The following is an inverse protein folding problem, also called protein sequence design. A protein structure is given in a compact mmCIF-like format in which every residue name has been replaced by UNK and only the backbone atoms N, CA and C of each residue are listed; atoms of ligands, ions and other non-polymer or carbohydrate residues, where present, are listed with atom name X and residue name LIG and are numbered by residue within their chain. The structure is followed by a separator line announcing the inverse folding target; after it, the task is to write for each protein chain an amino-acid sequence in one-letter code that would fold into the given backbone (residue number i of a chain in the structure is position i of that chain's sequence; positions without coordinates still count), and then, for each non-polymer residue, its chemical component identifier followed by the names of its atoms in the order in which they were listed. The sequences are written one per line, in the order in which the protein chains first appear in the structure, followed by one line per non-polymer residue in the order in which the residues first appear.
data_IF_242747265310
#
_entry.id   IF_242747265310
#
_cell.length_a   1.000
_cell.length_b   1.000
_cell.length_c   1.000
_cell.angle_alpha   90.00
_cell.angle_beta   90.00
_cell.angle_gamma   90.00
#
_symmetry.space_group_name_H-M   'P 1'
#
loop_
_entity.id
_entity.type
_entity.pdbx_description
1 polymer ?
#
# COMPACT_ATOMS: atom_id res chain seq x y z
N UNK A 1 1.37 -14.38 -3.18
CA UNK A 1 0.12 -13.44 -3.12
C UNK A 1 0.36 -12.14 -4.24
N UNK A 2 -0.67 -11.98 -5.00
CA UNK A 2 -0.65 -11.10 -6.29
C UNK A 2 -0.69 -10.12 -5.52
N UNK A 3 0.16 -8.92 -5.51
CA UNK A 3 0.05 -7.53 -4.79
C UNK A 3 0.19 -6.52 -6.32
N UNK A 4 -0.59 -5.28 -6.17
CA UNK A 4 -0.20 -4.61 -7.20
C UNK A 4 0.21 -3.45 -6.67
N UNK A 5 0.87 -2.27 -6.90
CA UNK A 5 1.57 -1.02 -6.01
C UNK A 5 1.14 0.13 -7.02
N UNK A 6 0.64 0.95 -6.65
CA UNK A 6 0.59 2.99 -6.81
C UNK A 6 2.09 3.48 -6.31
N UNK A 7 2.36 4.48 -7.16
CA UNK A 7 3.81 4.81 -6.80
C UNK A 7 4.00 5.36 -5.62
N UNK A 8 3.02 5.78 -4.54
CA UNK A 8 3.41 6.74 -3.48
C UNK A 8 4.01 5.38 -2.47
N UNK A 9 3.50 4.30 -2.11
CA UNK A 9 4.38 3.09 -1.25
C UNK A 9 5.77 2.77 -1.96
N UNK A 10 5.85 2.90 -3.32
CA UNK A 10 7.42 2.52 -3.52
C UNK A 10 7.97 3.97 -3.28
N UNK A 11 7.67 4.70 -3.59
CA UNK A 11 8.64 6.31 -3.74
C UNK A 11 8.81 6.34 -1.65
N UNK A 12 8.18 6.45 -1.25
CA UNK A 12 8.01 6.06 0.42
C UNK A 12 9.30 5.51 0.97
N UNK A 13 8.97 4.08 0.49
CA UNK A 13 9.53 3.09 1.32
C UNK A 13 11.23 2.82 0.17
N UNK A 14 11.41 3.31 -0.62
CA UNK A 14 12.82 3.64 -1.44
C UNK A 14 13.81 4.51 -0.62
N UNK A 15 13.00 5.57 -0.43
CA UNK A 15 13.67 6.63 0.25
C UNK A 15 13.63 6.39 1.52
N UNK A 16 13.28 5.65 2.48
CA UNK A 16 13.50 5.29 3.81
C UNK A 16 14.59 3.97 3.74
N UNK A 17 14.92 3.63 2.27
CA UNK A 17 16.27 1.88 1.74
C UNK A 17 15.57 1.22 2.87
N UNK A 18 13.96 0.92 2.53
CA UNK A 18 13.57 -0.08 3.39
C UNK A 18 11.90 -0.54 2.19
N UNK A 19 12.30 -0.53 0.93
CA UNK A 19 12.28 -0.60 -0.27
C UNK A 19 11.64 -2.98 -0.23
N UNK A 20 12.67 -2.83 0.11
CA UNK A 20 13.29 -4.80 0.51
C UNK A 20 11.66 -5.24 1.30
N UNK A 21 11.20 -4.40 2.36
CA UNK A 21 9.84 -5.20 2.82
C UNK A 21 8.72 -5.55 2.00
N UNK A 22 8.79 -4.77 1.16
CA UNK A 22 7.91 -5.08 0.29
C UNK A 22 8.22 -6.55 -0.37
N UNK A 23 9.30 -7.01 -0.87
CA UNK A 23 9.73 -8.21 -1.31
C UNK A 23 9.89 -9.28 -0.04
N UNK A 24 10.12 -8.91 1.35
CA UNK A 24 9.98 -10.08 2.30
C UNK A 24 8.35 -10.10 2.82
N UNK A 25 7.87 -9.21 2.43
CA UNK A 25 6.38 -8.75 3.05
C UNK A 25 5.38 -9.91 2.22
N UNK A 26 5.92 -9.81 0.88
CA UNK A 26 4.36 -9.99 -0.52
C UNK A 26 5.77 -11.26 -1.50
N UNK A 27 7.06 -11.13 -1.72
CA UNK A 27 7.33 -11.85 -2.88
C UNK A 27 7.27 -11.00 -4.06
N UNK A 28 6.51 -10.66 -4.55
CA UNK A 28 6.42 -10.27 -6.15
C UNK A 28 5.43 -9.11 -5.93
N UNK A 29 6.06 -7.78 -6.64
CA UNK A 29 5.06 -6.31 -6.68
C UNK A 29 4.84 -6.21 -8.06
N UNK A 30 3.46 -6.28 -8.64
CA UNK A 30 3.18 -5.80 -9.85
C UNK A 30 2.88 -4.46 -9.48
N UNK A 31 3.71 -3.40 -10.74
CA UNK A 31 3.38 -2.16 -11.05
C UNK A 31 2.60 -1.91 -12.70
N UNK A 32 1.75 -0.78 -12.62
CA UNK A 32 1.70 -0.49 -13.87
C UNK A 32 2.48 -0.14 -14.44
N UNK A 33 2.19 0.83 -15.66
CA UNK A 33 3.12 1.31 -16.87
C UNK A 33 3.20 2.53 -16.32
N UNK A 34 2.06 3.23 -15.95
CA UNK A 34 1.87 4.54 -15.58
C UNK A 34 2.77 5.21 -14.20
N UNK A 35 2.86 3.73 -13.22
CA UNK A 35 3.92 4.13 -11.74
C UNK A 35 5.16 4.01 -12.77
N UNK A 36 5.58 2.72 -13.39
CA UNK A 36 6.98 2.62 -13.92
C UNK A 36 7.50 4.41 -14.05
N UNK A 37 6.62 5.12 -15.01
CA UNK A 37 6.77 6.07 -15.72
C UNK A 37 7.06 7.14 -14.70
N UNK A 38 6.42 7.14 -14.03
CA UNK A 38 6.68 7.99 -12.64
C UNK A 38 8.07 8.10 -12.08
N UNK A 39 7.65 6.66 -11.14
CA UNK A 39 8.82 6.25 -10.18
C UNK A 39 10.49 6.09 -10.71
N UNK A 40 10.32 5.54 -12.05
CA UNK A 40 11.53 5.23 -12.54
C UNK A 40 12.26 6.40 -13.46
N UNK A 41 10.98 6.57 -14.82
CA UNK A 41 11.57 7.99 -15.67
C UNK A 41 11.61 9.27 -15.52
N UNK A 42 10.71 9.77 -14.89
CA UNK A 42 9.80 11.02 -14.45
C UNK A 42 10.85 11.02 -12.92
N UNK A 43 11.26 9.98 -12.18
CA UNK A 43 11.94 10.01 -11.29
C UNK A 43 13.37 10.07 -11.06
N UNK A 44 14.20 9.92 -12.23
CA UNK A 44 15.19 9.39 -12.58
C UNK A 44 16.18 10.33 -11.86
N UNK A 45 17.19 9.88 -11.18
CA UNK A 45 18.20 10.64 -10.59
C UNK A 45 17.42 11.18 -8.79
N UNK A 46 16.52 10.77 -8.39
CA UNK A 46 15.94 10.61 -7.13
C UNK A 46 15.79 10.13 -6.16
N UNK A 47 16.02 9.72 -5.08
CA UNK A 47 16.38 9.19 -3.86
C UNK A 47 14.98 7.52 -4.41
N UNK A 48 15.34 6.03 -4.43
CA UNK A 48 14.76 5.19 -4.57
C UNK A 48 14.55 4.66 -6.24
N UNK A 49 14.68 5.38 -7.32
CA UNK A 49 14.12 5.55 -8.72
C UNK A 49 15.19 4.33 -9.24
N UNK A 50 16.64 4.16 -8.89
CA UNK A 50 17.31 3.06 -8.82
C UNK A 50 16.96 1.75 -8.66
N UNK A 51 16.49 2.26 -7.13
CA UNK A 51 16.09 0.89 -5.97
C UNK A 51 14.87 -0.15 -7.08
N UNK A 52 13.68 0.77 -7.29
CA UNK A 52 12.67 0.34 -7.90
C UNK A 52 13.10 -0.43 -9.45
N UNK A 53 13.83 0.32 -10.47
CA UNK A 53 14.40 -0.20 -11.71
C UNK A 53 15.44 -1.37 -11.72
N UNK A 54 15.96 -1.76 -10.74
CA UNK A 54 17.05 -2.51 -10.77
C UNK A 54 16.32 -3.48 -9.67
N UNK A 55 14.99 -3.97 -9.33
CA UNK A 55 14.84 -5.08 -8.23
C UNK A 55 13.82 -5.53 -9.47
N UNK A 56 14.38 -6.99 -9.36
CA UNK A 56 13.71 -7.79 -10.07
C UNK A 56 12.30 -8.73 -9.82
N UNK A 57 12.19 -8.43 -8.49
CA UNK A 57 10.85 -8.92 -7.97
C UNK A 57 9.75 -7.49 -8.15
N UNK A 58 9.69 -6.84 -8.84
CA UNK A 58 9.24 -5.47 -9.06
C UNK A 58 8.98 -5.43 -10.65
N UNK A 59 7.26 -6.01 -11.28
CA UNK A 59 7.37 -6.55 -12.87
C UNK A 59 6.66 -5.36 -13.27
N UNK A 60 6.50 -5.11 -14.13
CA UNK A 60 5.61 -3.50 -14.72
C UNK A 60 4.80 -4.60 -16.40
N UNK A 61 3.62 -3.75 -15.78
CA UNK A 61 2.05 -4.65 -16.50
C UNK A 61 1.65 -3.71 -17.35
N UNK A 62 1.13 -4.10 -18.40
CA UNK A 62 0.12 -2.56 -19.23
C UNK A 62 -1.32 -3.34 -18.62
N UNK A 63 -2.42 -2.41 -18.75
CA UNK A 63 -3.47 -2.55 -18.54
C UNK A 63 -3.86 -2.74 -19.42
N UNK A 64 -5.17 -3.70 -19.90
CA UNK A 64 -6.07 -4.10 -21.27
C UNK A 64 -7.21 -3.22 -20.75
N UNK A 65 -8.20 -2.59 -19.96
CA UNK A 65 -9.11 -1.74 -20.36
C UNK A 65 -8.89 -0.18 -19.52
N UNK A 66 -8.12 0.57 -20.99
CA UNK A 66 -7.99 1.97 -20.65
C UNK A 66 -9.58 3.02 -20.61
N UNK A 67 -10.76 2.38 -21.00
CA UNK A 67 -11.73 2.90 -20.98
C UNK A 67 -12.00 2.71 -19.57
N UNK A 68 -11.63 1.90 -18.80
CA UNK A 68 -11.82 2.00 -17.60
C UNK A 68 -11.01 2.41 -16.34
N UNK A 69 -9.41 2.91 -17.65
CA UNK A 69 -8.85 3.86 -16.65
C UNK A 69 -8.98 5.29 -16.86
N UNK A 70 -9.64 5.61 -18.05
CA UNK A 70 -9.65 6.95 -18.37
C UNK A 70 -11.53 7.30 -17.64
N UNK A 71 -12.54 6.47 -17.47
CA UNK A 71 -13.02 6.80 -16.00
C UNK A 71 -12.79 7.02 -14.99
N UNK A 72 -11.75 6.13 -14.68
CA UNK A 72 -11.18 7.03 -12.97
C UNK A 72 -10.62 8.10 -12.81
N UNK A 73 -10.23 8.71 -14.36
CA UNK A 73 -9.16 9.65 -14.36
C UNK A 73 -9.75 11.19 -14.24
N UNK A 74 -10.97 10.57 -14.13
CA UNK A 74 -11.75 12.14 -13.85
C UNK A 74 -11.79 12.40 -12.17
N UNK A 75 -11.53 11.73 -11.57
CA UNK A 75 -11.12 11.60 -10.03
C UNK A 75 -10.14 11.25 -9.51
N UNK A 76 -9.05 10.44 -10.33
CA UNK A 76 -7.54 9.97 -9.40
C UNK A 76 -6.77 10.29 -10.92
N UNK A 77 -5.46 10.55 -10.49
CA UNK A 77 -4.33 10.10 -11.62
C UNK A 77 -3.94 9.24 -12.14
N UNK A 78 -3.40 9.28 -13.50
CA UNK A 78 -3.56 7.95 -13.99
C UNK A 78 -2.65 6.79 -13.76
N UNK A 79 -1.22 7.20 -12.94
CA UNK A 79 -1.02 5.72 -11.73
C UNK A 79 -1.78 5.55 -10.70
N UNK A 80 -2.52 6.25 -9.85
CA UNK A 80 -3.97 5.68 -9.46
C UNK A 80 -4.96 4.87 -10.36
N UNK A 81 -5.16 5.56 -11.41
CA UNK A 81 -6.20 4.50 -11.96
C UNK A 81 -5.94 3.23 -12.42
N UNK A 82 -4.86 3.45 -13.25
CA UNK A 82 -3.79 2.15 -13.67
C UNK A 82 -3.62 0.97 -12.75
N UNK A 83 -3.01 1.29 -11.63
CA UNK A 83 -3.17 0.53 -10.00
C UNK A 83 -4.46 -0.13 -9.73
N UNK A 84 -5.21 0.47 -9.68
CA UNK A 84 -6.75 -0.04 -9.53
C UNK A 84 -7.58 -0.96 -10.48
N UNK A 85 -6.87 -0.42 -11.85
CA UNK A 85 -7.19 -1.43 -13.00
C UNK A 85 -6.80 -2.50 -13.06
N UNK A 86 -5.72 -2.74 -13.29
CA UNK A 86 -4.85 -3.27 -13.21
C UNK A 86 -4.86 -4.68 -11.86
N UNK A 87 -4.97 -4.28 -10.40
CA UNK A 87 -5.45 -5.00 -9.95
C UNK A 87 -6.97 -5.65 -9.85
N UNK A 88 -8.08 -5.32 -10.34
CA UNK A 88 -9.09 -5.68 -10.92
C UNK A 88 -8.71 -6.86 -11.83
N UNK A 89 -8.25 -6.59 -13.23
CA UNK A 89 -8.12 -7.13 -14.13
C UNK A 89 -7.35 -8.47 -13.68
N UNK A 90 -6.46 -8.06 -13.14
CA UNK A 90 -5.10 -9.49 -12.54
C UNK A 90 -5.93 -10.19 -11.09
N UNK A 91 -6.79 -9.64 -11.00
CA UNK A 91 -7.67 -10.03 -9.32
C UNK A 91 -6.58 -10.39 -8.02
N UNK A 92 -5.64 -8.68 -7.96
CA UNK A 92 -4.97 -8.78 -7.35
C UNK A 92 -5.33 -9.52 -5.71
N UNK A 93 -5.08 -9.80 -4.98
CA UNK A 93 -5.46 -10.16 -3.61
C UNK A 93 -5.07 -8.76 -2.64
N UNK A 94 -4.19 -7.88 -3.17
CA UNK A 94 -3.59 -6.69 -2.28
C UNK A 94 -3.44 -5.75 -3.29
N UNK A 95 -3.69 -4.25 -3.29
CA UNK A 95 -3.53 -3.12 -3.71
C UNK A 95 -2.75 -2.10 -2.97
N UNK A 96 -1.40 -1.29 -2.99
CA UNK A 96 -0.93 -0.59 -2.15
C UNK A 96 -1.28 0.79 -2.55
N UNK A 97 -2.13 1.56 -1.43
CA UNK A 97 -2.33 2.83 -2.38
C UNK A 97 -2.25 3.64 -0.55
N UNK A 98 -1.80 5.13 -1.14
CA UNK A 98 -1.28 5.88 0.35
C UNK A 98 -3.14 7.03 0.19
N UNK A 99 -3.43 7.21 -1.00
CA UNK A 99 -4.38 8.43 -1.29
C UNK A 99 -6.14 8.01 -1.07
N UNK A 100 -6.45 8.59 0.12
CA UNK A 100 -7.41 8.68 0.71
C UNK A 100 -8.70 8.18 -0.68
N UNK A 101 -8.72 9.12 -1.79
CA UNK A 101 -10.15 8.51 -2.92
C UNK A 101 -9.87 7.65 -3.08
N UNK A 102 -8.35 7.34 -3.91
CA UNK A 102 -7.92 5.91 -4.42
C UNK A 102 -8.63 4.76 -3.52
N UNK A 103 -7.85 4.70 -2.46
CA UNK A 103 -8.74 3.73 -1.24
C UNK A 103 -10.07 3.29 -1.48
N UNK A 104 -11.09 4.40 -1.19
CA UNK A 104 -12.51 4.44 -1.11
C UNK A 104 -13.14 3.80 -2.72
N UNK A 105 -12.22 4.11 -3.77
CA UNK A 105 -12.78 3.72 -4.96
C UNK A 105 -12.27 1.93 -4.90
N UNK A 106 -11.23 2.07 -4.57
CA UNK A 106 -10.95 0.15 -4.52
C UNK A 106 -11.37 -0.60 -3.36
N UNK A 107 -12.09 0.35 -2.43
CA UNK A 107 -13.07 -0.46 -1.11
C UNK A 107 -14.19 -0.44 -2.25
N UNK A 108 -14.59 0.20 -2.74
CA UNK A 108 -16.10 0.24 -3.53
C UNK A 108 -16.33 -0.63 -4.79
N UNK A 109 -15.33 -1.23 -4.64
CA UNK A 109 -14.58 -1.73 -6.28
C UNK A 109 -14.33 -3.48 -5.58
N UNK A 110 -14.41 -3.66 -4.42
CA UNK A 110 -13.86 -5.03 -3.50
C UNK A 110 -12.70 -5.29 -3.28
N UNK A 111 -11.76 -4.26 -3.79
CA UNK A 111 -10.69 -4.60 -3.51
C UNK A 111 -9.15 -3.85 -2.07
N UNK A 112 -9.09 -5.24 -1.60
CA UNK A 112 -8.15 -5.33 -0.43
C UNK A 112 -7.34 -4.45 -0.77
N UNK A 113 -6.95 -3.38 0.40
CA UNK A 113 -5.81 -2.20 0.04
C UNK A 113 -5.16 -1.88 1.66
N UNK A 114 -3.98 -1.78 1.10
CA UNK A 114 -2.98 -0.84 2.41
C UNK A 114 -2.14 0.22 1.66
N UNK A 115 -2.10 0.58 2.76
CA UNK A 115 -1.01 2.30 2.46
C UNK A 115 0.31 2.10 2.99
N UNK A 116 1.33 3.10 2.72
CA UNK A 116 2.90 3.10 3.43
C UNK A 116 2.98 2.90 4.61
N UNK A 117 1.56 3.35 5.77
CA UNK A 117 1.74 3.37 6.98
C UNK A 117 1.40 1.85 7.74
N UNK A 118 0.59 1.40 7.00
CA UNK A 118 0.01 -0.24 7.26
C UNK A 118 1.24 -1.27 6.90
N UNK A 119 2.05 -0.75 5.89
CA UNK A 119 3.24 -1.53 5.66
C UNK A 119 4.50 -1.75 7.03
N UNK A 120 4.64 -0.25 7.23
CA UNK A 120 5.13 -0.09 8.42
C UNK A 120 4.58 -0.94 9.22
N UNK A 121 3.66 -1.26 9.85
CA UNK A 121 3.30 -1.66 10.59
C UNK A 121 3.25 -3.08 10.45
N UNK A 122 2.91 -3.81 9.47
CA UNK A 122 3.39 -4.85 9.16
C UNK A 122 4.87 -5.23 9.17
N UNK A 123 5.49 -4.33 8.95
CA UNK A 123 6.95 -4.76 9.11
C UNK A 123 7.79 -4.58 10.45
N UNK A 124 7.04 -4.14 11.55
CA UNK A 124 7.15 -4.03 13.04
C UNK A 124 6.64 -5.10 13.29
N UNK A 125 5.14 -5.83 12.96
CA UNK A 125 4.77 -7.28 13.52
C UNK A 125 5.96 -8.52 12.84
N UNK A 126 6.71 -8.37 11.96
CA UNK A 126 7.59 -9.51 11.10
C UNK A 126 8.83 -9.34 11.80
N UNK A 127 9.12 -8.25 12.85
CA UNK A 127 10.16 -7.94 13.25
C UNK A 127 11.20 -7.03 12.76
N UNK A 128 10.71 -6.93 11.24
CA UNK A 128 12.16 -6.13 10.46
C UNK A 128 12.38 -4.40 10.61
N UNK A 129 11.63 -4.42 12.29
CA UNK A 129 12.08 -3.20 12.47
C UNK A 129 11.71 -3.35 13.90
N UNK A 130 12.66 -2.31 14.40
CA UNK A 130 12.84 -2.03 16.25
C UNK A 130 11.45 -1.38 16.66
N UNK A 131 11.33 -0.39 15.80
CA UNK A 131 10.31 0.57 16.26
C UNK A 131 9.33 1.05 15.26
N UNK A 132 8.35 1.35 15.18
CA UNK A 132 7.31 1.74 13.98
C UNK A 132 7.27 3.09 14.37
N UNK A 133 7.27 3.97 15.13
CA UNK A 133 7.36 4.94 15.47
C UNK A 133 8.51 5.59 14.63
N UNK A 134 9.79 5.46 14.70
CA UNK A 134 10.38 5.79 14.48
C UNK A 134 10.71 5.99 12.78
N UNK A 135 10.41 4.95 11.98
CA UNK A 135 10.11 5.09 10.53
C UNK A 135 8.62 6.05 10.81
N UNK A 136 8.06 6.33 11.38
CA UNK A 136 6.64 7.20 11.17
C UNK A 136 7.30 8.40 11.01
N UNK A 137 8.29 8.68 11.87
CA UNK A 137 9.03 10.73 12.20
C UNK A 137 9.78 10.36 10.87
N UNK A 138 10.57 9.54 10.60
CA UNK A 138 11.38 9.67 9.07
C UNK A 138 10.61 9.42 7.58
N UNK A 139 9.19 8.92 7.71
CA UNK A 139 8.03 9.46 6.61
C UNK A 139 7.59 11.07 6.77
N UNK A 140 7.15 11.45 8.20
CA UNK A 140 7.32 13.56 7.75
C UNK A 140 8.44 13.92 7.80
N UNK A 141 9.30 13.45 7.66
CA UNK A 141 10.71 14.30 7.62
C UNK A 141 10.83 13.92 6.18
N UNK A 142 10.40 13.26 5.58
CA UNK A 142 10.39 13.82 4.12
C UNK A 142 9.21 13.85 3.09
N UNK A 143 8.85 14.61 4.04
CA UNK A 143 7.68 15.29 3.18
C UNK A 143 5.96 14.11 3.22
N UNK A 144 6.43 12.65 3.78
CA UNK A 144 4.99 12.18 3.44
C UNK A 144 4.04 13.02 4.38
N UNK A 145 3.17 12.90 3.87
CA UNK A 145 1.44 13.56 4.68
C UNK A 145 0.63 12.36 5.16
N UNK A 146 0.39 12.24 6.19
CA UNK A 146 -0.81 11.57 6.41
C UNK A 146 -1.75 12.29 6.22
N UNK A 147 -3.41 11.87 6.27
CA UNK A 147 -4.39 12.41 6.23
C UNK A 147 -4.85 13.37 7.19
N UNK A 148 -4.47 14.71 7.20
CA UNK A 148 -4.42 15.35 8.69
C UNK A 148 -5.81 15.48 9.07
N UNK A 149 -6.93 15.23 8.42
CA UNK A 149 -7.95 14.97 8.77
C UNK A 149 -8.39 13.92 10.09
N UNK A 150 -7.44 13.20 10.15
CA UNK A 150 -7.09 12.29 11.38
C UNK A 150 -5.90 11.97 11.85
N UNK A 151 -5.52 13.48 12.54
CA UNK A 151 -3.90 13.32 13.05
C UNK A 151 -3.95 12.32 13.73
N UNK A 152 -3.74 10.60 13.71
CA UNK A 152 -3.70 9.25 14.88
C UNK A 152 -2.92 10.05 16.06
N UNK A 153 -3.34 10.52 16.85
CA UNK A 153 -2.65 10.74 18.30
C UNK A 153 -2.17 9.11 18.80
N UNK A 154 -2.37 8.13 18.71
CA UNK A 154 -2.47 6.89 18.94
C UNK A 154 -3.33 5.95 17.43
N UNK A 155 -1.87 4.72 17.56
CA UNK A 155 -3.03 4.05 16.25
C UNK A 155 -3.38 2.68 17.24
N UNK A 156 -4.96 1.94 17.26
CA UNK A 156 -5.07 0.76 18.14
C UNK A 156 -4.75 -0.64 16.76
N UNK A 157 -4.43 -1.38 17.15
CA UNK A 157 -3.71 -2.50 16.25
C UNK A 157 -4.57 -3.78 17.18
N UNK A 158 -5.63 -4.10 16.46
CA UNK A 158 -6.02 -5.55 16.74
C UNK A 158 -5.77 -7.22 16.16
N UNK A 159 -5.89 -8.12 16.59
CA UNK A 159 -6.12 -8.94 15.85
C UNK A 159 -7.61 -10.15 16.09
N UNK A 160 -7.99 -10.09 14.97
CA UNK A 160 -9.27 -10.29 15.05
C UNK A 160 -9.22 -12.06 14.48
N UNK A 161 -9.99 -12.74 15.16
CA UNK A 161 -9.84 -14.37 14.39
C UNK A 161 -11.23 -14.47 14.04
N UNK A 162 -11.35 -14.65 12.73
CA UNK A 162 -12.73 -15.34 12.47
C UNK A 162 -12.89 -16.69 12.34
N UNK A 163 -13.43 -17.76 13.27
CA UNK A 163 -13.55 -18.49 13.61
C UNK A 163 -14.57 -19.61 12.23
N UNK A 164 -15.65 -18.74 11.77
CA UNK A 164 -16.21 -19.41 10.05
C UNK A 164 -15.38 -19.48 9.25
N UNK A 165 -14.52 -18.84 8.75
CA UNK A 165 -13.39 -18.76 8.06
C UNK A 165 -12.13 -19.19 7.90
N UNK A 166 -11.78 -19.43 9.45
CA UNK A 166 -10.71 -20.20 9.95
C UNK A 166 -9.60 -18.66 9.71
N UNK A 167 -9.36 -17.96 9.75
CA UNK A 167 -8.63 -16.87 9.20
C UNK A 167 -8.56 -15.52 10.21
N UNK A 168 -6.80 -15.03 10.44
CA UNK A 168 -6.80 -13.95 11.14
C UNK A 168 -6.71 -12.72 10.60
N UNK A 169 -7.18 -11.43 10.63
CA UNK A 169 -6.94 -10.25 10.66
C UNK A 169 -6.44 -9.31 11.19
N UNK A 170 -5.44 -8.31 10.82
CA UNK A 170 -4.61 -7.16 11.37
C UNK A 170 -6.12 -5.83 11.34
N UNK A 171 -6.67 -5.79 12.43
CA UNK A 171 -7.64 -4.68 12.02
C UNK A 171 -7.01 -3.37 13.11
N UNK A 172 -7.06 -2.49 12.01
CA UNK A 172 -6.02 -0.56 12.44
C UNK A 172 -7.11 -0.23 13.03
N UNK A 173 -7.15 1.00 13.58
CA UNK A 173 -7.82 1.79 14.53
C UNK A 173 -7.27 3.06 14.58
N UNK A 174 -7.96 4.42 13.98
CA UNK A 174 -7.44 5.74 14.47
C UNK A 174 -7.74 5.39 15.86
N UNK A 175 -7.18 5.70 17.05
CA UNK A 175 -7.42 6.43 18.31
C UNK A 175 -8.22 7.09 18.34
N UNK A 176 -8.47 7.94 18.12
CA UNK A 176 -9.48 9.07 18.15
C UNK A 176 -11.08 8.17 17.79
N UNK A 177 -11.16 7.39 17.36
CA UNK A 177 -12.39 6.51 16.56
C UNK A 177 -12.14 5.15 16.72
N UNK A 178 -12.07 4.57 18.19
CA UNK A 178 -11.70 3.31 18.82
C UNK A 178 -12.90 3.26 19.25
N UNK A 179 -14.08 2.24 18.48
CA UNK A 179 -15.54 2.01 18.23
C UNK A 179 -16.25 1.64 16.79
N UNK A 180 -15.63 2.65 15.88
CA UNK A 180 -16.21 2.61 14.53
C UNK A 180 -15.24 1.18 14.03
N UNK A 181 -15.57 1.63 12.03
CA UNK A 181 -14.94 0.23 11.38
C UNK A 181 -13.33 0.99 11.60
N UNK A 182 -12.47 -0.56 11.19
CA UNK A 182 -11.39 -0.65 10.90
C UNK A 182 -10.68 0.94 10.08
N UNK A 183 -9.64 1.39 9.96
CA UNK A 183 -8.73 2.65 9.09
C UNK A 183 -7.97 1.67 7.95
N UNK A 184 -7.55 0.54 8.34
CA UNK A 184 -7.72 -0.80 7.57
C UNK A 184 -8.02 -2.23 7.90
N UNK A 185 -7.56 -2.86 7.11
CA UNK A 185 -7.81 -4.31 7.77
C UNK A 185 -7.00 -5.27 6.64
N UNK A 186 -5.95 -5.91 7.40
CA UNK A 186 -5.14 -6.96 6.54
C UNK A 186 -5.22 -8.71 6.82
N UNK A 187 -5.63 -9.41 5.88
CA UNK A 187 -5.39 -10.87 6.40
C UNK A 187 -4.25 -11.09 6.38
N UNK A 188 -3.93 -12.17 7.80
CA UNK A 188 -2.86 -12.86 8.17
C UNK A 188 -2.48 -13.81 7.54
N UNK A 189 -1.08 -13.98 6.87
CA UNK A 189 -0.70 -15.16 6.29
C UNK A 189 -0.84 -16.51 6.87
N UNK A 190 -1.37 -16.39 8.03
CA UNK A 190 -1.47 -17.96 8.47
C UNK A 190 -2.13 -17.31 10.25
N UNK A 191 -3.04 -18.38 10.50
CA UNK A 191 -3.98 -17.98 11.73
C UNK A 191 -3.16 -17.72 13.12
N UNK A 192 -3.21 -16.33 13.24
CA UNK A 192 -2.47 -16.12 14.81
C UNK A 192 -3.70 -16.31 15.84
N UNK A 193 -3.64 -17.68 16.67
CA UNK A 193 -4.57 -18.06 18.06
C UNK A 193 -4.72 -16.69 19.16
#
# INVERSE_FOLDING_TARGET
MLVVSNSSPLIALARLSHLDWLRSLYGEIWIPQAVYQEVVQAGKGREGSAAVDSAPWITVHTVQDEIAVDLLRDQLDRGESEAIVLAIEAQAQLLLIDEARGRRIAQSRGLTHIGTIGIVVLAKRQNLILSGTAILDQLIKIGFRMDSNHPPQHWVLTVVYNSHDHRSEVWVYDGCHFGGQPVGRLQLPQVVP
#
